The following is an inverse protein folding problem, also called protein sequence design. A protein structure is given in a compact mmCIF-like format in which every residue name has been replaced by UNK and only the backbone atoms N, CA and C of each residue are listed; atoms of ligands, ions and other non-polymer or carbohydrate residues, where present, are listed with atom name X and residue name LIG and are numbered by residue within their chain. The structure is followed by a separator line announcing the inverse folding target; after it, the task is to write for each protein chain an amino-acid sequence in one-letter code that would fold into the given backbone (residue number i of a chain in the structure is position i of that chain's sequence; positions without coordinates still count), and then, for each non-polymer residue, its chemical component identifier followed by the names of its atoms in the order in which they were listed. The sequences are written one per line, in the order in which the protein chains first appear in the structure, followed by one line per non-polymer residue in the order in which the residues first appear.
data_IF_169411344143
#
_entry.id   IF_169411344143
#
_cell.length_a   1.000
_cell.length_b   1.000
_cell.length_c   1.000
_cell.angle_alpha   90.00
_cell.angle_beta   90.00
_cell.angle_gamma   90.00
#
_symmetry.space_group_name_H-M   'P 1'
#
loop_
_entity.id
_entity.type
_entity.pdbx_description
1 polymer ?
#
# COMPACT_ATOMS: atom_id res chain seq x y z
N UNK A 1 -11.10 -3.27 22.13
CA UNK A 1 -10.98 -3.95 21.05
C UNK A 1 -11.86 -3.53 19.47
N UNK A 2 -13.66 -3.53 20.11
CA UNK A 2 -14.52 -3.90 19.33
C UNK A 2 -14.64 -2.66 17.65
N UNK A 3 -13.70 -1.32 18.75
CA UNK A 3 -13.80 -0.21 17.50
C UNK A 3 -12.84 -0.04 16.65
N UNK A 4 -11.54 -0.72 16.70
CA UNK A 4 -10.68 -0.87 15.77
C UNK A 4 -10.37 -2.18 15.11
N UNK A 5 -11.26 -3.27 15.34
CA UNK A 5 -11.17 -3.74 14.14
C UNK A 5 -12.65 -3.64 13.32
N UNK A 6 -13.88 -3.35 13.72
CA UNK A 6 -14.80 -2.33 13.14
C UNK A 6 -14.14 -1.60 12.41
N UNK A 7 -12.81 -0.33 12.65
CA UNK A 7 -12.85 0.39 11.86
C UNK A 7 -11.91 -0.13 10.11
N UNK A 8 -11.20 -1.32 10.62
CA UNK A 8 -10.43 -1.74 9.38
C UNK A 8 -11.57 -2.12 8.05
N UNK A 9 -12.46 -3.65 9.28
CA UNK A 9 -13.42 -4.23 8.36
C UNK A 9 -13.97 -2.79 7.57
N UNK A 10 -14.59 -1.78 7.87
CA UNK A 10 -14.97 -1.05 7.43
C UNK A 10 -14.60 -0.48 6.27
N UNK A 11 -13.08 -0.41 6.00
CA UNK A 11 -12.46 0.43 5.43
C UNK A 11 -12.07 -0.84 4.23
N UNK A 12 -12.07 -1.79 4.49
CA UNK A 12 -11.55 -2.63 3.49
C UNK A 12 -13.06 -3.07 2.28
N UNK A 13 -13.97 -3.03 3.62
CA UNK A 13 -15.53 -2.73 2.46
C UNK A 13 -15.94 -1.93 1.96
N UNK A 14 -15.58 -0.35 1.89
CA UNK A 14 -15.70 0.81 1.41
C UNK A 14 -15.06 1.10 0.76
N UNK A 15 -13.50 1.08 0.67
CA UNK A 15 -12.21 0.73 -0.07
C UNK A 15 -12.42 -0.06 -1.20
N UNK A 16 -12.61 -1.76 -1.03
CA UNK A 16 -12.78 -2.28 -1.57
C UNK A 16 -13.94 -2.15 -2.95
N UNK A 17 -15.09 -1.88 -2.88
CA UNK A 17 -16.11 -1.14 -3.15
C UNK A 17 -15.70 -0.21 -4.04
N UNK A 18 -15.08 0.88 -3.51
CA UNK A 18 -15.12 2.21 -4.42
C UNK A 18 -13.83 2.15 -5.18
N UNK A 19 -12.76 1.73 -4.83
CA UNK A 19 -11.39 1.56 -4.89
C UNK A 19 -10.82 0.57 -6.42
N UNK A 20 -11.87 -0.84 -5.58
CA UNK A 20 -11.75 -2.04 -6.90
C UNK A 20 -12.83 -2.31 -7.55
N UNK A 21 -14.10 -2.34 -7.31
CA UNK A 21 -15.41 -2.41 -7.81
C UNK A 21 -15.20 -1.16 -8.96
N UNK A 22 -15.32 0.00 -8.44
CA UNK A 22 -15.27 1.51 -8.94
C UNK A 22 -14.91 1.39 -10.45
N UNK A 23 -13.56 1.44 -10.26
CA UNK A 23 -12.27 0.92 -11.40
C UNK A 23 -12.23 0.59 -11.84
N UNK A 24 -12.40 -1.30 -11.74
CA UNK A 24 -12.84 -1.98 -12.58
C UNK A 24 -14.01 -2.01 -13.36
N UNK A 25 -15.15 -1.85 -13.26
CA UNK A 25 -16.31 -1.15 -13.87
C UNK A 25 -16.29 -0.02 -14.88
N UNK A 26 -15.71 1.18 -14.68
CA UNK A 26 -15.10 2.33 -15.52
C UNK A 26 -14.48 1.47 -16.40
N UNK A 27 -12.99 0.54 -16.08
CA UNK A 27 -12.42 0.25 -17.08
C UNK A 27 -13.51 -0.87 -18.35
N UNK A 28 -13.87 -1.59 -17.59
CA UNK A 28 -14.76 -2.68 -18.51
C UNK A 28 -16.12 -1.63 -19.26
N UNK A 29 -16.45 -0.74 -18.79
CA UNK A 29 -17.84 -0.19 -19.63
C UNK A 29 -17.06 0.81 -20.68
N UNK A 30 -15.73 1.31 -20.52
CA UNK A 30 -15.13 2.10 -21.58
C UNK A 30 -13.87 1.27 -22.43
N UNK A 31 -14.10 0.09 -22.03
CA UNK A 31 -13.31 -0.68 -22.90
C UNK A 31 -11.34 -1.17 -22.62
N UNK A 32 -10.85 -0.54 -21.35
CA UNK A 32 -10.35 0.23 -20.75
C UNK A 32 -9.32 -1.07 -19.88
N UNK A 33 -8.10 -1.29 -20.17
CA UNK A 33 -7.61 -2.19 -18.95
C UNK A 33 -6.53 -2.26 -18.41
N UNK A 34 -7.50 -1.87 -16.97
CA UNK A 34 -6.83 -1.35 -15.95
C UNK A 34 -5.16 -1.79 -15.86
N UNK A 35 -4.80 -2.53 -16.41
CA UNK A 35 -3.37 -3.56 -16.05
C UNK A 35 -3.84 -4.44 -15.45
N UNK A 36 -4.75 -5.22 -14.94
CA UNK A 36 -4.74 -6.80 -14.59
C UNK A 36 -3.80 -7.95 -15.81
N UNK A 37 -2.89 -7.91 -15.98
CA UNK A 37 -1.75 -8.29 -16.65
C UNK A 37 -0.79 -9.37 -15.92
N UNK A 38 -0.61 -10.70 -15.62
CA UNK A 38 0.21 -11.59 -15.55
C UNK A 38 1.10 -11.94 -16.60
N UNK A 39 2.45 -11.61 -16.99
CA UNK A 39 3.22 -11.83 -18.20
C UNK A 39 4.95 -11.86 -17.83
N UNK A 40 5.51 -12.33 -18.55
CA UNK A 40 7.09 -12.41 -17.87
C UNK A 40 7.67 -11.04 -17.64
N UNK A 41 7.33 -9.72 -18.34
CA UNK A 41 7.36 -8.83 -17.78
C UNK A 41 7.25 -8.23 -16.71
N UNK A 42 5.95 -8.20 -16.65
CA UNK A 42 5.47 -7.56 -15.23
C UNK A 42 5.68 -8.63 -13.88
N UNK A 43 6.05 -9.88 -14.32
CA UNK A 43 6.53 -10.51 -13.08
C UNK A 43 8.33 -10.49 -12.64
N UNK A 44 8.95 -10.22 -14.15
CA UNK A 44 10.60 -9.74 -13.87
C UNK A 44 10.55 -8.45 -12.94
N UNK A 45 9.43 -7.34 -13.28
CA UNK A 45 9.55 -6.46 -12.67
C UNK A 45 9.01 -6.19 -11.75
N UNK A 46 7.43 -6.81 -11.22
CA UNK A 46 7.85 -7.32 -9.67
C UNK A 46 8.42 -7.63 -8.75
N UNK A 47 9.65 -8.46 -9.20
CA UNK A 47 10.38 -9.37 -8.66
C UNK A 47 12.02 -7.59 -8.10
N UNK A 48 11.57 -7.28 -9.18
CA UNK A 48 13.33 -6.09 -9.30
C UNK A 48 12.24 -4.74 -8.34
N UNK A 49 11.16 -4.29 -8.72
CA UNK A 49 10.45 -3.82 -7.77
C UNK A 49 10.49 -3.88 -6.07
N UNK A 50 10.16 -5.30 -6.07
CA UNK A 50 9.64 -5.69 -4.66
C UNK A 50 11.76 -5.81 -3.83
N UNK A 51 12.62 -6.15 -4.91
CA UNK A 51 13.89 -6.06 -3.88
C UNK A 51 14.08 -5.00 -3.87
N UNK A 52 13.76 -3.71 -4.71
CA UNK A 52 14.47 -2.36 -4.58
C UNK A 52 13.81 -1.90 -3.42
N UNK A 53 12.35 -1.83 -3.15
CA UNK A 53 11.60 -1.44 -1.96
C UNK A 53 12.48 -2.24 -1.17
N UNK A 54 12.33 -3.40 -0.46
CA UNK A 54 12.94 -4.11 0.33
C UNK A 54 13.68 -3.69 1.50
N UNK A 55 14.54 -3.31 1.41
CA UNK A 55 15.58 -2.27 2.30
C UNK A 55 14.69 -1.36 2.52
N UNK A 56 14.54 -0.40 1.96
CA UNK A 56 13.77 1.18 2.66
C UNK A 56 12.44 0.04 3.96
N UNK A 57 11.50 -1.02 4.01
CA UNK A 57 10.83 -1.69 4.65
C UNK A 57 11.95 -1.92 5.91
N UNK A 58 12.98 -3.10 5.48
CA UNK A 58 14.21 -2.96 6.37
C UNK A 58 14.65 -1.88 7.35
N UNK A 59 15.23 -1.02 6.93
CA UNK A 59 15.73 0.01 7.46
C UNK A 59 14.31 1.17 8.18
N UNK A 60 13.37 1.06 7.53
CA UNK A 60 11.75 1.98 7.95
C UNK A 60 11.34 1.54 9.34
N UNK A 61 11.51 0.17 9.47
CA UNK A 61 10.76 -0.94 10.61
C UNK A 61 11.66 -0.79 11.63
N UNK A 62 12.62 -0.22 11.75
CA UNK A 62 13.86 0.06 12.84
C UNK A 62 13.62 2.08 13.21
N UNK A 63 13.18 2.59 12.69
CA UNK A 63 12.96 3.71 12.88
C UNK A 63 11.91 4.22 14.21
N UNK A 64 12.29 4.79 15.07
CA UNK A 64 11.24 5.21 15.86
C UNK A 64 9.66 5.71 15.60
N UNK A 65 9.57 6.85 14.39
CA UNK A 65 8.72 7.74 13.95
C UNK A 65 7.53 6.39 13.14
N UNK A 66 8.67 5.08 12.45
CA UNK A 66 7.50 5.01 12.26
C UNK A 66 6.84 3.44 12.81
N UNK A 67 7.71 3.37 14.09
CA UNK A 67 7.18 2.34 15.19
C UNK A 67 6.34 2.36 15.55
N UNK A 68 6.12 4.19 16.08
CA UNK A 68 4.86 5.03 16.98
C UNK A 68 3.95 4.83 16.18
N UNK A 69 3.54 4.35 15.07
CA UNK A 69 2.97 4.62 14.12
C UNK A 69 2.48 3.20 13.56
N UNK A 70 3.04 1.86 12.93
CA UNK A 70 3.19 0.70 12.74
C UNK A 70 2.91 0.11 13.85
N UNK A 71 1.95 -1.09 14.25
CA UNK A 71 0.88 -1.43 12.98
C UNK A 71 -0.28 -0.27 13.01
N UNK A 72 -0.72 0.04 12.33
CA UNK A 72 -1.62 1.20 11.86
C UNK A 72 -2.99 0.77 12.53
N UNK A 73 -3.23 -0.50 12.64
CA UNK A 73 -4.38 -1.06 13.36
C UNK A 73 -3.85 -2.14 14.34
N UNK A 74 -4.24 -2.15 15.55
CA UNK A 74 -3.71 -3.20 16.19
C UNK A 74 -3.56 -4.71 16.38
N UNK A 75 -2.73 -5.05 16.20
CA UNK A 75 -2.59 -6.87 15.83
C UNK A 75 -2.00 -7.33 16.46
N UNK A 76 -1.19 -8.58 16.49
CA UNK A 76 -0.15 -9.72 17.03
C UNK A 76 0.71 -9.98 16.34
N UNK A 77 1.26 -11.19 16.69
CA UNK A 77 2.52 -11.54 15.78
C UNK A 77 1.73 -13.08 15.74
N UNK A 78 0.68 -13.70 16.57
CA UNK A 78 0.00 -14.84 16.72
C UNK A 78 -0.66 -14.93 15.76
N UNK A 79 -0.33 -16.24 14.26
CA UNK A 79 -0.84 -16.26 13.21
C UNK A 79 -2.07 -16.29 12.89
N UNK A 80 -3.33 -16.72 14.24
CA UNK A 80 -4.84 -16.63 13.96
C UNK A 80 -5.11 -14.89 13.86
N UNK A 81 -4.32 -13.91 14.48
CA UNK A 81 -4.67 -12.72 14.68
C UNK A 81 -3.84 -11.88 13.34
N UNK A 82 -2.49 -12.50 13.19
CA UNK A 82 -2.14 -11.87 12.18
C UNK A 82 -2.52 -11.82 10.82
N UNK A 83 -2.43 -13.43 10.35
CA UNK A 83 -2.94 -13.42 8.93
C UNK A 83 -4.56 -12.60 8.57
N UNK A 84 -5.42 -12.92 9.43
CA UNK A 84 -6.59 -11.89 8.55
C UNK A 84 -6.57 -10.71 8.70
N UNK A 85 -5.45 -9.81 9.20
CA UNK A 85 -5.62 -8.75 9.50
C UNK A 85 -4.10 -8.48 8.15
N UNK A 86 -3.19 -9.46 7.96
CA UNK A 86 -2.34 -9.08 7.09
C UNK A 86 -3.00 -9.45 5.49
N UNK A 87 -3.90 -10.18 5.29
CA UNK A 87 -5.43 -10.36 4.14
C UNK A 87 -5.75 -8.74 4.39
N UNK A 88 -6.22 -8.38 5.11
CA UNK A 88 -7.05 -6.61 5.24
C UNK A 88 -6.16 -5.85 4.81
N UNK A 89 -4.43 -5.69 4.78
CA UNK A 89 -4.16 -4.69 4.48
C UNK A 89 -3.27 -4.99 3.46
N UNK A 90 -3.32 -6.59 2.72
CA UNK A 90 -3.18 -6.28 1.25
C UNK A 90 -4.18 -5.95 0.53
N UNK A 91 -5.51 -6.39 0.85
CA UNK A 91 -6.64 -5.96 0.09
C UNK A 91 -6.91 -3.96 -0.07
N UNK A 92 -6.45 -3.48 1.02
CA UNK A 92 -6.39 -1.82 1.22
C UNK A 92 -5.24 -1.58 0.20
N UNK A 93 -4.27 -2.06 0.21
CA UNK A 93 -2.81 -2.01 -1.20
C UNK A 93 -3.50 -2.33 -2.70
N UNK A 94 -3.94 -3.56 -2.44
CA UNK A 94 -4.87 -3.69 -3.76
C UNK A 94 -5.55 -2.77 -4.30
N UNK A 95 -6.78 -2.40 -3.00
CA UNK A 95 -7.80 -1.32 -3.55
C UNK A 95 -6.63 0.05 -4.09
N UNK A 96 -5.56 0.49 -3.34
CA UNK A 96 -4.99 1.99 -3.77
C UNK A 96 -4.39 1.83 -4.87
N UNK A 97 -3.67 0.40 -5.04
CA UNK A 97 -3.29 0.33 -6.55
C UNK A 97 -3.80 0.24 -7.48
N UNK A 98 -5.18 -0.56 -7.57
CA UNK A 98 -6.11 -0.57 -8.70
C UNK A 98 -6.70 0.83 -8.70
N UNK A 99 -6.85 2.05 -8.15
CA UNK A 99 -7.16 3.24 -8.40
C UNK A 99 -6.12 4.00 -9.06
N UNK A 100 -4.85 4.05 -8.23
CA UNK A 100 -4.24 4.94 -8.84
C UNK A 100 -3.55 4.66 -9.74
N UNK A 101 -2.89 3.11 -10.15
CA UNK A 101 -2.04 2.73 -11.01
C UNK A 101 -2.80 1.92 -11.59
N UNK A 102 -3.73 1.58 -11.47
CA UNK A 102 -4.75 0.81 -12.34
C UNK A 102 -5.26 1.43 -13.59
N UNK A 103 -6.01 2.05 -13.10
CA UNK A 103 -7.11 3.14 -13.39
C UNK A 103 -6.67 4.69 -14.05
N UNK A 104 -6.23 5.11 -12.97
CA UNK A 104 -5.27 6.53 -13.36
C UNK A 104 -4.05 6.60 -13.67
N UNK A 105 -3.06 5.32 -14.15
CA UNK A 105 -1.85 5.17 -14.99
C UNK A 105 -1.99 4.11 -15.98
N UNK A 106 -2.61 3.00 -15.25
CA UNK A 106 -2.06 2.03 -16.92
C UNK A 106 -3.15 2.37 -17.66
N UNK A 107 -4.17 2.53 -16.77
CA UNK A 107 -5.41 2.81 -17.46
C UNK A 107 -5.98 4.16 -18.51
N UNK A 108 -4.99 4.93 -18.58
CA UNK A 108 -4.47 6.07 -19.40
C UNK A 108 -3.27 5.91 -19.71
N UNK A 109 -2.71 5.15 -19.97
CA UNK A 109 -1.85 5.31 -20.80
C UNK A 109 -0.95 5.60 -21.98
N UNK A 110 -2.32 5.73 -23.01
CA UNK A 110 -2.29 6.16 -24.59
C UNK A 110 -1.94 7.58 -24.11
N UNK A 111 -2.34 8.20 -23.33
CA UNK A 111 -1.30 9.84 -23.19
C UNK A 111 0.39 9.62 -22.88
N UNK A 112 0.17 8.56 -22.87
CA UNK A 112 2.16 8.43 -23.14
C UNK A 112 2.31 8.45 -21.26
N UNK A 113 3.86 8.24 -21.33
CA UNK A 113 4.42 8.18 -19.76
C UNK A 113 3.87 9.24 -18.88
N UNK A 114 3.38 10.51 -19.53
CA UNK A 114 2.93 11.46 -18.49
C UNK A 114 1.93 11.21 -17.83
N UNK A 115 0.97 9.74 -17.90
CA UNK A 115 -0.42 8.78 -17.33
C UNK A 115 1.23 8.66 -15.71
N UNK A 116 1.84 8.50 -15.88
CA UNK A 116 2.48 8.23 -14.21
C UNK A 116 2.90 9.59 -13.16
N UNK A 117 2.40 10.95 -13.89
CA UNK A 117 2.41 11.66 -13.01
C UNK A 117 0.88 12.32 -12.59
N UNK A 118 -0.36 11.22 -12.76
CA UNK A 118 -1.48 12.03 -12.30
C UNK A 118 -1.81 11.56 -10.84
N UNK A 119 -1.40 10.34 -10.84
CA UNK A 119 -1.61 9.82 -9.30
C UNK A 119 -0.65 10.95 -8.06
N UNK A 120 0.25 11.24 -7.97
CA UNK A 120 1.03 11.74 -7.49
C UNK A 120 0.84 12.63 -6.40
N UNK A 121 0.26 13.56 -6.69
CA UNK A 121 -0.43 14.73 -5.85
C UNK A 121 -0.98 14.25 -4.84
N UNK A 122 -2.16 13.45 -6.08
CA UNK A 122 -3.44 12.84 -4.71
C UNK A 122 -2.97 11.95 -3.71
N UNK A 123 -2.04 11.14 -4.19
CA UNK A 123 -0.86 10.29 -3.79
C UNK A 123 -0.69 10.79 -2.50
N UNK A 124 0.23 12.11 -2.58
CA UNK A 124 0.75 12.44 -1.40
C UNK A 124 -0.42 13.32 -0.21
N UNK A 125 -1.03 13.75 -0.29
CA UNK A 125 -2.27 14.11 -0.06
C UNK A 125 -2.98 13.29 0.93
N UNK A 126 -3.09 12.07 0.01
CA UNK A 126 -3.35 10.84 1.03
C UNK A 126 -2.46 10.52 2.34
N UNK A 127 -1.29 10.64 2.41
CA UNK A 127 -0.21 10.89 3.14
C UNK A 127 0.02 11.72 3.80
N UNK A 128 -0.58 13.40 3.99
CA UNK A 128 -0.55 14.25 5.15
C UNK A 128 -0.72 13.41 6.29
N UNK A 129 -1.49 12.88 7.16
CA UNK A 129 -1.23 12.81 8.07
C UNK A 129 -0.72 11.15 8.62
N UNK A 130 0.47 10.31 7.72
CA UNK A 130 1.22 9.82 7.77
C UNK A 130 2.67 10.29 8.33
N UNK A 131 3.48 9.79 8.79
CA UNK A 131 4.82 9.81 9.65
C UNK A 131 6.05 10.70 8.14
N UNK A 132 6.39 11.80 8.59
CA UNK A 132 7.05 12.62 7.60
C UNK A 132 7.65 12.34 6.79
N UNK A 133 8.39 11.33 6.93
CA UNK A 133 9.36 10.39 6.33
C UNK A 133 8.28 9.66 4.66
N UNK A 134 7.31 9.25 5.38
CA UNK A 134 6.28 8.83 4.23
C UNK A 134 5.32 9.75 3.14
N UNK A 135 5.40 10.87 3.89
CA UNK A 135 4.72 11.64 3.52
C UNK A 135 5.93 12.58 2.07
N UNK A 136 7.27 12.45 2.96
CA UNK A 136 8.43 13.11 1.79
C UNK A 136 8.36 12.05 0.65
N UNK A 137 8.36 10.93 0.85
CA UNK A 137 8.75 9.84 -0.08
C UNK A 137 7.30 9.65 -1.08
N UNK A 138 6.16 9.77 -0.56
CA UNK A 138 4.56 9.11 -0.91
C UNK A 138 4.82 9.47 -2.73
N UNK A 139 5.00 10.62 -2.70
CA UNK A 139 5.39 11.27 -4.31
C UNK A 139 6.10 10.31 -5.02
N UNK A 140 7.37 10.53 -5.02
CA UNK A 140 8.54 9.99 -5.10
C UNK A 140 8.40 8.18 -5.68
N UNK A 141 7.40 7.66 -4.72
CA UNK A 141 7.11 6.05 -4.37
C UNK A 141 6.38 5.78 -5.87
N UNK A 142 5.25 6.94 -5.14
CA UNK A 142 3.98 6.83 -6.69
C UNK A 142 4.84 6.97 -8.00
N UNK A 143 5.52 7.89 -8.35
CA UNK A 143 5.93 8.16 -9.44
C UNK A 143 7.02 6.72 -9.69
N UNK A 144 7.38 6.23 -8.90
CA UNK A 144 7.93 4.79 -8.96
C UNK A 144 7.15 3.58 -9.58
N UNK A 145 6.42 3.66 -8.61
CA UNK A 145 5.46 2.45 -8.83
C UNK A 145 4.55 2.10 -10.37
N UNK A 146 4.37 4.28 -10.68
CA UNK A 146 3.39 4.16 -11.94
C UNK A 146 4.17 4.01 -12.60
N UNK A 147 5.76 4.32 -12.94
CA UNK A 147 6.71 4.34 -14.13
C UNK A 147 6.78 2.42 -14.25
N UNK A 148 7.20 1.97 -13.40
CA UNK A 148 7.46 0.50 -13.46
C UNK A 148 5.94 -0.28 -13.77
N UNK A 149 4.82 0.40 -13.07
CA UNK A 149 3.59 -0.65 -13.98
C UNK A 149 2.79 0.10 -15.10
N UNK A 150 3.11 1.21 -15.59
CA UNK A 150 3.21 1.65 -17.11
C UNK A 150 3.87 1.01 -17.85
N UNK A 151 5.28 0.44 -17.65
CA UNK A 151 6.25 -0.28 -18.65
C UNK A 151 5.76 -1.58 -18.73
N UNK A 152 5.17 -2.25 -17.89
CA UNK A 152 4.48 -3.66 -17.18
C UNK A 152 3.67 -3.61 -18.29
N UNK A 153 2.53 -2.61 -18.34
CA UNK A 153 1.49 -2.72 -18.66
C UNK A 153 0.30 -3.62 -17.63
N UNK A 154 0.72 -3.56 -16.72
CA UNK A 154 0.15 -4.28 -15.51
C UNK A 154 0.75 -3.59 -13.94
N UNK A 155 -0.35 -3.62 -13.22
CA UNK A 155 -0.64 -3.52 -11.30
C UNK A 155 0.07 -4.26 -10.69
N UNK A 156 0.56 -5.67 -11.15
CA UNK A 156 1.06 -6.17 -10.11
C UNK A 156 2.49 -5.86 -9.68
N UNK A 157 3.28 -4.91 -10.46
CA UNK A 157 4.39 -4.75 -9.46
C UNK A 157 4.05 -3.96 -8.44
N UNK A 158 3.71 -2.82 -8.57
CA UNK A 158 3.32 -2.36 -7.39
C UNK A 158 2.39 -3.01 -6.41
N UNK A 159 0.96 -3.84 -6.81
CA UNK A 159 0.55 -4.65 -5.62
C UNK A 159 1.08 -5.79 -4.87
N UNK A 160 2.18 -5.80 -5.08
CA UNK A 160 3.48 -6.78 -4.55
C UNK A 160 3.82 -6.02 -3.57
N UNK A 161 4.46 -5.08 -4.33
CA UNK A 161 5.51 -3.63 -3.58
C UNK A 161 5.00 -3.23 -2.81
N UNK A 162 3.64 -2.83 -2.94
CA UNK A 162 2.80 -1.82 -1.45
C UNK A 162 2.37 -2.94 -0.69
N UNK A 163 1.68 -3.98 -1.40
CA UNK A 163 0.62 -4.97 -0.52
C UNK A 163 1.50 -5.76 0.31
N UNK A 164 2.33 -6.12 -0.19
CA UNK A 164 3.54 -7.31 0.95
C UNK A 164 4.29 -5.85 1.88
N UNK A 165 4.76 -5.38 1.41
CA UNK A 165 5.50 -4.48 1.89
C UNK A 165 4.88 -3.92 3.16
N UNK A 166 3.38 -3.74 2.83
CA UNK A 166 3.25 -3.17 4.23
C UNK A 166 2.85 -4.38 5.09
N UNK A 167 2.74 -5.18 5.05
CA UNK A 167 2.57 -7.13 5.70
C UNK A 167 3.97 -6.90 6.19
N UNK A 168 4.64 -6.63 5.47
CA UNK A 168 6.05 -6.91 6.07
C UNK A 168 7.24 -6.22 7.25
N UNK A 169 6.08 -4.91 6.79
CA UNK A 169 6.26 -3.83 7.74
C UNK A 169 5.65 -3.93 9.27
N UNK A 170 4.33 -4.59 9.27
CA UNK A 170 3.54 -4.65 10.48
C UNK A 170 4.60 -5.33 11.09
N UNK A 171 4.59 -6.99 10.45
CA UNK A 171 5.38 -8.52 10.99
C UNK A 171 6.52 -7.83 11.70
N UNK A 172 7.67 -7.25 10.83
CA UNK A 172 9.00 -6.77 11.26
C UNK A 172 8.88 -5.44 12.79
N UNK A 173 7.82 -4.62 12.75
CA UNK A 173 7.70 -3.77 14.12
C UNK A 173 7.12 -4.71 15.26
N UNK A 174 6.40 -6.03 15.40
CA UNK A 174 6.01 -6.70 15.53
C UNK A 174 7.17 -7.57 16.54
N UNK A 175 7.61 -8.20 15.44
CA UNK A 175 9.24 -9.08 15.97
C UNK A 175 10.83 -7.83 16.42
N UNK A 176 10.63 -6.77 16.36
CA UNK A 176 11.49 -5.85 16.67
C UNK A 176 11.17 -5.53 18.18
N UNK A 177 10.58 -5.03 18.63
CA UNK A 177 9.79 -4.95 20.02
C UNK A 177 9.85 -6.10 20.96
N UNK A 178 10.47 -7.45 20.76
CA UNK A 178 10.45 -8.35 21.64
C UNK A 178 12.01 -8.52 22.32
N UNK A 179 12.75 -7.84 21.61
CA UNK A 179 13.67 -7.40 22.55
C UNK A 179 14.27 -6.31 23.04
N UNK A 180 13.24 -6.48 24.73
CA UNK A 180 13.74 -5.30 25.98
C UNK A 180 13.76 -4.47 26.16
N UNK A 181 12.98 -3.66 25.09
CA UNK A 181 12.47 -2.40 26.01
C UNK A 181 11.00 -1.78 25.75
N UNK A 182 10.25 -2.19 26.99
CA UNK A 182 9.09 -1.42 27.37
C UNK A 182 9.45 0.08 27.95
N UNK A 183 9.09 0.92 26.86
CA UNK A 183 8.80 2.51 27.13
C UNK A 183 7.67 2.68 26.95
N UNK A 184 6.78 2.83 28.33
CA UNK A 184 5.44 3.19 28.30
C UNK A 184 5.39 4.33 27.81
N UNK A 185 4.01 5.13 27.83
CA UNK A 185 3.16 6.12 27.23
C UNK A 185 2.86 6.07 25.54
N UNK A 186 1.97 5.75 25.28
CA UNK A 186 0.99 5.96 23.95
C UNK A 186 -0.12 6.94 24.79
N UNK A 187 0.42 8.81 24.63
CA UNK A 187 -0.96 9.58 24.78
C UNK A 187 -2.36 9.09 24.17
N UNK A 188 -3.46 9.52 24.47
CA UNK A 188 -4.51 9.29 23.66
C UNK A 188 -4.46 9.58 22.60
N UNK A 189 -4.60 8.60 21.18
CA UNK A 189 -5.05 9.44 19.85
C UNK A 189 -6.36 9.70 19.96
N UNK A 190 -6.64 11.26 21.38
CA UNK A 190 -7.95 11.72 20.74
C UNK A 190 -7.46 12.03 19.02
N UNK A 191 -9.06 11.67 18.11
CA UNK A 191 -9.76 11.85 16.79
C UNK A 191 -9.07 10.57 16.05
N UNK A 192 -9.36 9.43 16.31
CA UNK A 192 -9.46 8.50 14.83
C UNK A 192 -10.65 9.19 14.19
#
# INVERSE_FOLDING_TARGET
MSTVEGELNRRVVRDGLIFIVGPLALGLSHGRRIGWRVDRTAVRNTVLLALFVLPFYLVGSSLPSIRAYYPMWETTAAPEVFVPHAIKLFVLALAAETYYRGLLCVGVREIGFKSVFISPVLYALHHVHKPSLELALAGPTDVLFGAVDYESNSVLPSVVAHGAGLVLLDWLVLHCNRDGSASETHPPQFWR
#
